data_IF_889877246251
#
_entry.id   IF_889877246251
#
_cell.length_a   1.000
_cell.length_b   1.000
_cell.length_c   1.000
_cell.angle_alpha   90.00
_cell.angle_beta   90.00
_cell.angle_gamma   90.00
#
_symmetry.space_group_name_H-M   'P 1'
#
loop_
_entity.id
_entity.type
_entity.pdbx_description
1 polymer ?
#
# COMPACT_ATOMS: atom_id res chain seq x y z
N UNK A 1 -9.10 -5.20 -1.73
CA UNK A 1 -7.57 -4.14 -0.87
C UNK A 1 -8.04 -3.85 1.08
N UNK A 2 -9.06 -4.46 1.10
CA UNK A 2 -9.28 -4.22 3.00
C UNK A 2 -8.39 -5.20 3.54
N UNK A 3 -7.94 -6.31 3.23
CA UNK A 3 -6.83 -6.71 3.86
C UNK A 3 -4.94 -5.97 4.36
N UNK A 4 -4.99 -4.97 3.07
CA UNK A 4 -3.62 -4.46 2.93
C UNK A 4 -3.78 -3.39 3.92
N UNK A 5 -4.76 -2.39 3.83
CA UNK A 5 -5.54 -1.43 4.14
C UNK A 5 -5.84 -1.18 5.39
N UNK A 6 -6.49 -1.72 6.40
CA UNK A 6 -6.66 -2.18 7.49
C UNK A 6 -5.81 -1.69 8.50
N UNK A 7 -6.14 -0.90 9.37
CA UNK A 7 -5.23 -0.05 10.12
C UNK A 7 -3.27 0.28 9.79
N UNK A 8 -4.42 1.00 8.27
CA UNK A 8 -2.63 1.56 7.73
C UNK A 8 -1.93 0.35 7.08
N UNK A 9 -2.17 -1.01 7.13
CA UNK A 9 -1.25 -2.41 7.36
C UNK A 9 -0.91 -2.40 8.57
N UNK A 10 -0.85 -2.17 9.80
CA UNK A 10 -0.83 -2.28 10.77
C UNK A 10 -1.17 -3.29 11.46
N UNK A 11 -1.22 -4.45 10.74
CA UNK A 11 -2.14 -5.72 11.37
C UNK A 11 -1.04 -6.68 11.28
N UNK A 12 -1.00 -7.53 12.49
CA UNK A 12 -0.16 -8.84 12.21
C UNK A 12 -0.39 -9.90 10.83
N UNK A 13 -1.32 -9.70 10.33
CA UNK A 13 -1.67 -10.49 9.17
C UNK A 13 -1.66 -9.96 7.97
N UNK A 14 -1.67 -8.77 7.61
CA UNK A 14 -1.63 -7.57 6.63
C UNK A 14 -0.52 -8.74 5.78
N UNK A 15 -1.12 -8.49 4.27
CA UNK A 15 -0.33 -9.33 3.10
C UNK A 15 0.47 -8.13 2.74
N UNK A 16 2.10 -8.84 3.25
CA UNK A 16 3.29 -8.13 2.39
C UNK A 16 3.77 -8.31 0.87
N UNK A 17 3.24 -9.39 0.36
CA UNK A 17 3.15 -9.53 -1.01
C UNK A 17 2.20 -10.36 -1.42
N UNK A 18 2.32 -10.49 -3.19
CA UNK A 18 1.12 -10.85 -3.97
C UNK A 18 1.54 -11.75 -4.70
N UNK A 19 1.57 -13.23 -4.79
CA UNK A 19 1.93 -13.77 -6.18
C UNK A 19 1.00 -13.64 -7.39
N UNK A 20 1.23 -13.44 -8.38
CA UNK A 20 0.04 -13.06 -9.72
C UNK A 20 1.07 -13.57 -10.16
N UNK A 21 0.05 -13.99 -11.50
CA UNK A 21 0.36 -14.32 -12.86
C UNK A 21 0.94 -13.55 -13.83
N UNK A 22 2.60 -13.44 -14.42
CA UNK A 22 3.18 -12.65 -14.95
C UNK A 22 2.44 -11.69 -16.22
N UNK A 23 1.19 -12.30 -16.64
CA UNK A 23 0.43 -11.37 -17.63
C UNK A 23 -0.57 -10.37 -16.94
N UNK A 24 -1.13 -10.74 -15.41
CA UNK A 24 -1.83 -10.27 -14.47
C UNK A 24 -1.51 -9.67 -13.66
N UNK A 25 -0.37 -9.00 -13.88
CA UNK A 25 0.39 -8.04 -12.91
C UNK A 25 -0.40 -6.47 -12.90
N UNK A 26 -0.33 -6.21 -14.42
CA UNK A 26 -0.97 -4.90 -14.85
C UNK A 26 -1.82 -4.60 -14.56
N UNK A 27 -3.19 -5.97 -14.50
CA UNK A 27 -4.39 -5.45 -14.24
C UNK A 27 -4.49 -5.84 -12.90
N UNK A 28 -3.69 -6.86 -12.16
CA UNK A 28 -3.77 -6.61 -10.53
C UNK A 28 -3.88 -5.24 -9.92
N UNK A 29 -2.50 -4.66 -10.61
CA UNK A 29 -1.86 -3.51 -9.73
C UNK A 29 -2.71 -2.31 -10.18
N UNK A 30 -3.80 -2.32 -11.30
CA UNK A 30 -4.90 -1.79 -11.48
C UNK A 30 -5.97 -1.99 -10.80
N UNK A 31 -6.33 -2.91 -10.96
CA UNK A 31 -7.65 -3.14 -9.94
C UNK A 31 -7.21 -2.75 -8.37
N UNK A 32 -5.98 -3.09 -8.05
CA UNK A 32 -5.56 -2.69 -6.59
C UNK A 32 -5.50 -1.39 -6.10
N UNK A 33 -5.46 0.04 -6.96
CA UNK A 33 -5.58 1.28 -6.92
C UNK A 33 -6.91 1.88 -7.34
N UNK A 34 -7.41 1.58 -7.86
CA UNK A 34 -8.89 1.22 -8.17
C UNK A 34 -9.87 1.43 -7.16
N UNK A 35 -10.12 -0.03 -6.86
CA UNK A 35 -10.44 -0.47 -5.62
C UNK A 35 -10.23 0.08 -4.42
N UNK A 36 -8.72 0.97 -3.75
CA UNK A 36 -8.38 1.57 -2.55
C UNK A 36 -9.14 2.92 -3.19
N UNK A 37 -8.85 3.56 -3.99
CA UNK A 37 -9.44 5.10 -4.41
C UNK A 37 -10.54 5.30 -3.99
N UNK A 38 -11.50 4.11 -4.43
CA UNK A 38 -12.69 3.65 -3.89
C UNK A 38 -13.48 3.70 -2.81
N UNK A 39 -12.39 2.77 -1.92
CA UNK A 39 -12.63 2.86 -0.43
C UNK A 39 -12.30 4.28 0.36
N UNK A 40 -11.00 4.61 0.09
CA UNK A 40 -10.89 5.55 0.72
C UNK A 40 -10.55 7.20 -0.36
N UNK A 41 -11.86 7.80 -1.08
CA UNK A 41 -11.50 8.61 -2.08
C UNK A 41 -10.57 9.82 -1.42
N UNK A 42 -10.73 10.19 -0.25
CA UNK A 42 -9.72 11.05 1.03
C UNK A 42 -9.10 10.57 1.67
N UNK A 43 -7.48 10.69 1.41
CA UNK A 43 -7.20 9.87 2.26
C UNK A 43 -6.82 10.79 3.91
N UNK A 44 -6.38 11.66 3.71
CA UNK A 44 -6.36 12.71 4.56
C UNK A 44 -7.96 13.14 5.61
N UNK A 45 -7.68 13.03 6.85
CA UNK A 45 -8.91 14.11 7.41
C UNK A 45 -10.22 13.30 7.26
N UNK A 46 -10.10 11.91 7.12
CA UNK A 46 -11.53 11.10 7.30
C UNK A 46 -11.63 9.94 8.16
N UNK A 47 -12.32 9.23 8.42
CA UNK A 47 -12.86 8.64 9.53
C UNK A 47 -12.45 7.20 9.35
N UNK A 48 -12.33 6.52 7.93
CA UNK A 48 -12.06 5.42 7.34
C UNK A 48 -10.55 4.90 7.14
N UNK A 49 -10.07 5.73 7.29
CA UNK A 49 -8.66 5.20 7.07
C UNK A 49 -7.62 5.65 8.26
N UNK A 50 -6.60 4.95 8.63
CA UNK A 50 -5.88 5.78 10.12
C UNK A 50 -4.07 5.97 9.19
N UNK A 51 -3.96 6.46 10.34
CA UNK A 51 -2.23 7.31 10.06
C UNK A 51 -1.12 6.11 10.68
N UNK A 52 -0.18 5.79 10.13
CA UNK A 52 1.06 5.40 11.26
C UNK A 52 1.56 5.89 12.20
N UNK A 53 1.55 4.92 13.59
CA UNK A 53 1.66 5.27 15.01
C UNK A 53 2.09 6.45 15.34
N UNK A 54 3.55 6.37 14.95
CA UNK A 54 4.57 7.74 14.92
C UNK A 54 5.74 7.76 14.12
N UNK A 55 6.00 8.65 14.04
CA UNK A 55 7.72 9.30 13.53
C UNK A 55 8.41 8.19 12.79
N UNK A 56 9.10 7.49 13.89
CA UNK A 56 10.17 6.17 13.63
C UNK A 56 9.27 5.35 12.13
N UNK A 57 8.36 4.70 12.68
CA UNK A 57 7.67 4.04 11.93
C UNK A 57 7.34 4.19 10.28
N UNK A 58 6.76 5.43 10.29
CA UNK A 58 6.86 6.60 9.02
C UNK A 58 8.03 6.40 8.22
N UNK A 59 9.29 6.90 9.04
CA UNK A 59 10.28 7.31 8.69
C UNK A 59 11.11 5.77 7.52
N UNK A 60 10.59 4.68 8.70
CA UNK A 60 11.19 3.41 8.28
C UNK A 60 10.64 2.89 6.74
N UNK A 61 9.14 3.09 6.26
CA UNK A 61 8.27 2.97 5.79
C UNK A 61 8.63 3.63 4.82
N UNK A 62 9.43 5.25 4.58
CA UNK A 62 9.78 6.25 3.89
C UNK A 62 10.74 5.53 3.52
N UNK A 63 12.00 5.30 4.27
CA UNK A 63 13.28 4.31 3.33
C UNK A 63 12.76 2.89 2.60
N UNK A 64 11.97 2.73 3.02
CA UNK A 64 11.54 1.22 2.06
C UNK A 64 11.28 1.45 0.77
N UNK A 65 10.63 2.38 0.93
CA UNK A 65 10.07 3.03 -0.81
C UNK A 65 11.02 4.14 -1.47
N UNK A 66 12.28 4.25 -0.81
CA UNK A 66 13.22 5.18 -1.50
C UNK A 66 14.35 3.89 -1.63
N UNK A 67 14.68 2.96 -1.25
CA UNK A 67 15.60 2.31 -1.00
C UNK A 67 14.82 1.22 -2.57
N UNK A 68 13.33 0.80 -2.96
CA UNK A 68 12.93 0.44 -4.07
C UNK A 68 12.62 1.37 -4.68
N UNK A 69 12.93 2.44 -4.74
CA UNK A 69 12.85 3.43 -6.52
C UNK A 69 14.49 3.47 -6.53
N UNK A 70 15.05 3.26 -5.69
CA UNK A 70 16.81 3.28 -6.16
C UNK A 70 17.44 1.60 -6.62
N UNK A 71 16.48 0.79 -6.21
CA UNK A 71 16.86 -0.63 -7.15
C UNK A 71 16.32 -1.25 -8.18
N UNK A 72 15.53 -0.41 -8.10
CA UNK A 72 14.78 -0.55 -10.11
C UNK A 72 13.57 -1.34 -9.86
N UNK A 73 12.56 -1.92 -8.98
CA UNK A 73 11.23 -2.35 -9.14
C UNK A 73 10.83 -1.33 -9.76
N UNK A 74 9.48 -1.79 -10.17
CA UNK A 74 8.25 -0.55 -11.50
C UNK A 74 7.55 0.19 -9.83
N UNK A 75 7.92 1.08 -9.19
CA UNK A 75 6.58 1.67 -8.19
C UNK A 75 5.52 1.90 -9.43
N UNK A 76 4.33 0.89 -8.47
CA UNK A 76 2.80 1.24 -9.15
C UNK A 76 2.08 2.56 -8.82
N UNK A 77 2.09 3.52 -9.55
CA UNK A 77 1.41 4.50 -8.82
C UNK A 77 -0.32 4.77 -9.12
#
# INVERSE_FOLDING_TARGET
>A
MQGKTMNAGQICLAPDYALVPEEKVEEFVKASVEVTSEMYPEMKDNDDFTSIINQRHFDRIQGYIEDAKEKGPKLWK
#
